data_IF_397812126653
#
_entry.id   IF_397812126653
#
_cell.length_a   1.000
_cell.length_b   1.000
_cell.length_c   1.000
_cell.angle_alpha   90.00
_cell.angle_beta   90.00
_cell.angle_gamma   90.00
#
_symmetry.space_group_name_H-M   'P 1'
#
loop_
_entity.id
_entity.type
_entity.pdbx_description
1 polymer ?
#
# COMPACT_ATOMS: atom_id res chain seq x y z
N UNK A 1 -9.94 10.44 7.76
CA UNK A 1 -8.82 10.71 7.75
C UNK A 1 -7.95 9.13 6.93
N UNK A 2 -7.00 9.52 6.41
CA UNK A 2 -6.30 8.38 6.79
C UNK A 2 -6.46 7.27 7.66
N UNK A 3 -5.87 7.92 8.86
CA UNK A 3 -5.96 6.92 9.76
C UNK A 3 -7.16 6.27 10.41
N UNK A 4 -8.54 7.12 9.82
CA UNK A 4 -9.68 6.32 9.80
C UNK A 4 -9.61 4.77 9.18
N UNK A 5 -9.48 5.31 7.80
CA UNK A 5 -9.16 4.16 6.52
C UNK A 5 -7.91 3.22 7.08
N UNK A 6 -6.96 3.32 7.79
CA UNK A 6 -5.90 2.43 7.64
C UNK A 6 -6.63 1.43 9.42
N UNK A 7 -7.75 2.19 10.55
CA UNK A 7 -8.13 1.58 11.46
C UNK A 7 -9.27 0.80 10.59
N UNK A 8 -10.19 0.90 10.12
CA UNK A 8 -11.06 0.19 9.31
C UNK A 8 -10.23 -0.92 8.48
N UNK A 9 -9.03 -0.87 8.24
CA UNK A 9 -8.41 -2.01 7.12
C UNK A 9 -7.97 -2.91 8.59
N UNK A 10 -7.49 -2.94 9.43
CA UNK A 10 -7.01 -3.70 10.51
C UNK A 10 -8.53 -4.17 11.27
N UNK A 11 -9.58 -3.62 11.21
CA UNK A 11 -10.97 -4.42 11.80
C UNK A 11 -11.09 -5.53 10.79
N UNK A 12 -10.59 -5.15 9.45
CA UNK A 12 -11.34 -6.29 8.38
C UNK A 12 -10.50 -7.39 8.39
N UNK A 13 -9.25 -7.32 8.77
CA UNK A 13 -8.36 -7.90 8.51
C UNK A 13 -8.23 -9.06 9.99
N UNK A 14 -8.42 -8.17 11.30
CA UNK A 14 -9.15 -9.00 12.17
C UNK A 14 -10.15 -9.91 11.97
N UNK A 15 -11.20 -9.72 11.34
CA UNK A 15 -12.32 -10.47 10.99
C UNK A 15 -12.41 -11.36 9.77
N UNK A 16 -11.49 -10.95 8.80
CA UNK A 16 -10.76 -11.99 7.85
C UNK A 16 -10.11 -13.38 8.21
N UNK A 17 -9.67 -13.11 9.07
CA UNK A 17 -8.36 -13.96 9.70
C UNK A 17 -7.58 -14.82 9.02
N UNK A 18 -7.29 -14.33 8.22
CA UNK A 18 -6.15 -14.78 7.25
C UNK A 18 -7.09 -15.40 5.75
N UNK A 19 -8.46 -15.81 6.28
CA UNK A 19 -9.06 -16.54 5.65
C UNK A 19 -9.38 -16.11 3.39
N UNK A 20 -8.84 -14.74 3.90
CA UNK A 20 -9.56 -13.65 2.36
C UNK A 20 -8.19 -12.75 2.57
N UNK A 21 -7.56 -12.63 1.09
CA UNK A 21 -6.65 -11.26 0.91
C UNK A 21 -7.71 -9.82 1.14
N UNK A 22 -6.94 -9.18 1.69
CA UNK A 22 -7.21 -7.94 1.84
C UNK A 22 -6.19 -6.66 0.95
N UNK A 23 -7.09 -6.03 0.45
CA UNK A 23 -5.76 -5.26 -0.20
C UNK A 23 -6.19 -4.17 -0.21
N UNK A 24 -5.56 -2.74 0.39
CA UNK A 24 -5.72 -1.49 0.77
C UNK A 24 -5.57 -0.83 -0.69
N UNK A 25 -6.93 -0.36 -0.37
CA UNK A 25 -7.15 0.45 -2.23
C UNK A 25 -7.31 1.69 -2.32
N UNK A 26 -7.84 3.01 -3.53
CA UNK A 26 -8.33 4.18 -2.92
C UNK A 26 -7.33 5.03 -2.54
N UNK A 27 -6.99 5.87 -3.67
CA UNK A 27 -6.40 7.19 -2.72
C UNK A 27 -4.83 7.05 -2.51
N UNK A 28 -4.37 5.51 -2.51
CA UNK A 28 -2.74 4.97 -2.06
C UNK A 28 -2.24 6.00 -3.02
N UNK A 29 -1.09 6.96 -2.58
CA UNK A 29 0.24 7.50 -3.09
C UNK A 29 1.35 7.01 -2.61
N UNK A 30 2.44 7.59 -3.39
CA UNK A 30 3.88 7.02 -2.78
C UNK A 30 3.93 7.91 -1.33
N UNK A 31 3.20 9.14 -1.15
CA UNK A 31 3.36 9.96 -0.10
C UNK A 31 2.67 9.02 1.24
N UNK A 32 1.73 8.37 0.75
CA UNK A 32 0.51 7.56 1.92
C UNK A 32 1.21 6.11 2.36
N UNK A 33 1.84 5.54 1.17
CA UNK A 33 1.68 3.88 0.99
C UNK A 33 1.91 3.25 2.36
N UNK A 34 3.35 3.98 3.19
CA UNK A 34 3.86 3.37 4.33
C UNK A 34 2.73 3.18 5.15
N UNK A 35 1.61 4.48 5.48
CA UNK A 35 0.79 4.29 6.25
C UNK A 35 0.16 2.88 6.44
N UNK A 36 -0.66 2.55 4.77
CA UNK A 36 -1.15 1.54 4.27
C UNK A 36 -0.47 0.15 4.93
N UNK A 37 1.00 0.20 4.26
CA UNK A 37 1.90 -1.25 4.57
C UNK A 37 1.78 -1.52 6.28
N UNK A 38 1.52 -0.33 6.89
CA UNK A 38 1.66 -0.88 8.06
C UNK A 38 0.44 -1.83 8.80
N UNK A 39 -0.68 -2.17 8.08
CA UNK A 39 -1.43 -2.71 8.40
C UNK A 39 -1.76 -3.71 7.07
N UNK A 40 -1.31 -3.93 5.89
CA UNK A 40 -1.58 -4.40 4.99
C UNK A 40 -0.90 -4.63 4.54
N UNK A 41 -0.60 -6.20 3.56
CA UNK A 41 -0.13 -7.10 3.04
C UNK A 41 0.30 -6.47 1.39
N UNK A 42 -0.45 -6.20 1.12
CA UNK A 42 -1.22 -6.01 -0.57
C UNK A 42 -1.75 -4.35 -0.67
N UNK A 43 -1.60 -3.67 -1.82
CA UNK A 43 -1.22 -2.08 -1.92
C UNK A 43 -2.58 -2.40 -3.71
N UNK A 44 -3.55 -1.61 -3.85
CA UNK A 44 -3.87 -0.83 -4.83
C UNK A 44 -3.94 0.31 -5.15
N UNK A 45 -3.00 0.93 -5.93
CA UNK A 45 -2.66 2.26 -6.60
C UNK A 45 -3.29 2.13 -7.72
N UNK A 46 -3.54 3.25 -8.64
CA UNK A 46 -3.38 3.75 -10.12
C UNK A 46 -2.50 4.37 -10.63
N UNK A 47 -1.63 4.96 -9.42
CA UNK A 47 -0.16 5.57 -9.37
C UNK A 47 -0.16 6.64 -10.74
N UNK A 48 -1.22 7.34 -10.86
CA UNK A 48 -1.75 8.64 -11.58
C UNK A 48 -1.20 9.90 -11.46
N UNK A 49 -0.48 10.72 -12.05
CA UNK A 49 -0.28 11.92 -12.39
C UNK A 49 -1.02 12.88 -11.35
N UNK A 50 -0.88 13.74 -10.12
CA UNK A 50 -1.49 14.85 -10.19
C UNK A 50 -2.18 15.74 -10.99
N UNK A 51 -2.21 15.75 -11.96
CA UNK A 51 -2.98 16.60 -12.91
C UNK A 51 -4.18 17.34 -12.34
N UNK A 52 -3.79 18.49 -12.20
CA UNK A 52 -5.38 19.41 -11.87
C UNK A 52 -6.34 19.72 -12.52
N UNK A 53 -6.02 19.19 -13.54
CA UNK A 53 -7.84 18.97 -14.48
C UNK A 53 -7.49 17.80 -15.53
N UNK A 54 -8.76 16.96 -15.35
CA UNK A 54 -8.47 15.54 -16.39
C UNK A 54 -7.95 14.33 -15.60
N UNK A 55 -8.29 13.29 -16.20
CA UNK A 55 -8.12 12.19 -15.70
C UNK A 55 -6.32 11.53 -16.20
N UNK A 56 -5.57 11.86 -15.02
CA UNK A 56 -4.25 11.60 -14.77
C UNK A 56 -4.25 10.52 -15.25
N UNK A 57 -3.20 10.76 -16.16
CA UNK A 57 -2.01 9.58 -17.13
C UNK A 57 -1.41 8.79 -15.98
N UNK A 58 -0.80 7.52 -16.04
CA UNK A 58 -0.09 7.06 -15.60
C UNK A 58 1.22 7.51 -15.35
N UNK A 59 1.67 7.59 -14.37
CA UNK A 59 3.05 8.29 -13.68
C UNK A 59 4.14 6.99 -13.21
N UNK A 60 5.06 6.80 -13.76
CA UNK A 60 6.13 5.78 -13.83
C UNK A 60 6.85 5.98 -12.44
N UNK A 61 6.94 7.37 -12.15
CA UNK A 61 8.16 7.67 -11.15
C UNK A 61 6.96 7.68 -9.86
N UNK A 62 5.80 7.97 -9.68
CA UNK A 62 4.97 7.48 -8.92
C UNK A 62 4.75 5.99 -8.42
N UNK A 63 4.48 5.27 -9.43
CA UNK A 63 4.47 3.46 -9.39
C UNK A 63 5.70 2.90 -8.74
N UNK A 64 6.83 4.06 -9.47
CA UNK A 64 8.22 3.16 -8.86
C UNK A 64 8.45 3.13 -7.40
N UNK A 65 8.01 4.63 -6.88
CA UNK A 65 8.08 4.74 -5.38
C UNK A 65 7.54 4.17 -4.80
N UNK A 66 6.53 3.94 -5.19
CA UNK A 66 5.48 2.68 -4.31
C UNK A 66 6.23 1.27 -4.06
N UNK A 67 6.25 0.62 -5.54
CA UNK A 67 7.03 -0.22 -5.44
C UNK A 67 8.05 -0.27 -4.45
N UNK A 68 8.97 0.53 -4.23
CA UNK A 68 10.14 0.40 -3.60
C UNK A 68 10.11 0.65 -2.12
N UNK A 69 8.76 1.05 -1.70
CA UNK A 69 8.27 1.59 -0.47
C UNK A 69 7.56 -0.01 -0.10
N UNK A 70 6.88 -0.44 -0.89
CA UNK A 70 6.60 -1.83 -0.10
C UNK A 70 7.57 -2.86 -0.21
N UNK A 71 8.69 -3.49 -1.45
CA UNK A 71 9.52 -4.15 -1.25
C UNK A 71 10.64 -3.50 -0.01
N UNK A 72 10.60 -2.31 0.55
CA UNK A 72 11.32 -2.16 1.88
C UNK A 72 10.50 -2.24 3.44
N UNK A 73 9.14 -2.41 3.17
CA UNK A 73 8.52 -2.73 3.99
C UNK A 73 8.20 -4.74 4.31
N UNK A 74 8.16 -5.25 2.87
CA UNK A 74 8.92 -6.60 3.03
C UNK A 74 10.02 -7.02 3.72
N UNK A 75 11.11 -6.49 3.34
CA UNK A 75 12.15 -6.97 3.90
C UNK A 75 12.59 -6.75 5.44
N UNK A 76 11.86 -5.70 5.63
CA UNK A 76 11.44 -5.81 7.68
C UNK A 76 10.69 -6.37 8.10
N UNK A 77 10.28 -6.89 7.14
CA UNK A 77 8.78 -8.22 7.67
C UNK A 77 9.42 -9.57 7.67
N UNK A 78 10.96 -9.54 6.70
CA UNK A 78 11.30 -11.33 6.49
C UNK A 78 12.92 -10.78 7.07
N UNK A 79 13.51 -10.54 8.57
CA UNK A 79 14.73 -10.40 8.17
C UNK A 79 14.95 -11.57 8.26
N UNK A 80 14.89 -12.93 8.14
CA UNK A 80 15.84 -14.05 8.30
C UNK A 80 15.71 -15.05 7.21
N UNK A 81 15.62 -14.19 5.38
CA UNK A 81 15.90 -15.15 4.53
C UNK A 81 16.68 -14.73 3.66
N UNK A 82 17.96 -13.56 3.85
CA UNK A 82 19.25 -13.36 3.54
C UNK A 82 20.11 -14.29 3.00
N UNK A 83 20.56 -15.41 4.05
CA UNK A 83 21.11 -16.58 4.57
C UNK A 83 21.10 -18.17 4.56
N UNK A 84 20.73 -18.49 3.26
CA UNK A 84 20.03 -19.62 3.23
C UNK A 84 20.26 -20.32 1.74
#
# INVERSE_FOLDING_TARGET
>A
SIDHRVATIGQVLDHARGRVGVVACGGVRAANAHRFLAVASELHSAARTAARSGAGAFDPHEAAAIMTLDRNAMAARSPGLADG
#
